data_IF_237898172962
#
_entry.id   IF_237898172962
#
_cell.length_a   1.000
_cell.length_b   1.000
_cell.length_c   1.000
_cell.angle_alpha   90.00
_cell.angle_beta   90.00
_cell.angle_gamma   90.00
#
_symmetry.space_group_name_H-M   'P 1'
#
loop_
_entity.id
_entity.type
_entity.pdbx_description
1 polymer ?
#
# COMPACT_ATOMS: atom_id res chain seq x y z
N UNK A 1 14.57 18.37 -79.37
CA UNK A 1 13.75 17.02 -79.50
C UNK A 1 14.92 16.43 -79.61
N UNK A 2 14.35 14.88 -78.16
CA UNK A 2 15.00 13.94 -78.80
C UNK A 2 14.74 12.88 -80.04
N UNK A 3 16.08 12.70 -80.59
CA UNK A 3 15.90 11.86 -81.90
C UNK A 3 15.89 10.35 -81.55
N UNK A 4 14.68 9.65 -81.47
CA UNK A 4 14.95 8.09 -81.38
C UNK A 4 15.35 7.55 -82.27
N UNK A 5 16.87 6.80 -82.53
CA UNK A 5 17.45 6.45 -82.99
C UNK A 5 15.89 5.41 -83.96
N UNK A 6 16.51 5.58 -85.29
CA UNK A 6 15.48 4.56 -86.21
C UNK A 6 16.48 3.31 -85.98
N UNK A 7 15.88 2.15 -85.31
CA UNK A 7 16.24 0.71 -85.01
C UNK A 7 16.89 0.16 -86.09
N UNK A 8 16.01 0.38 -87.44
CA UNK A 8 16.41 0.05 -88.86
C UNK A 8 16.95 1.25 -89.42
N UNK A 9 17.82 0.78 -91.17
CA UNK A 9 18.12 2.03 -91.89
C UNK A 9 16.94 1.46 -93.05
N UNK A 10 15.90 0.73 -93.04
CA UNK A 10 14.67 0.76 -93.81
C UNK A 10 13.39 1.50 -93.43
N UNK A 11 12.88 2.01 -93.46
CA UNK A 11 11.60 3.13 -93.46
C UNK A 11 10.15 2.32 -92.58
N UNK A 12 10.27 0.74 -93.76
CA UNK A 12 9.10 0.04 -93.18
C UNK A 12 9.57 -0.93 -92.35
N UNK A 13 10.60 -1.23 -91.80
CA UNK A 13 10.88 -2.03 -91.22
C UNK A 13 10.99 -1.16 -89.35
N UNK A 14 11.37 0.02 -89.72
CA UNK A 14 10.82 0.48 -88.40
C UNK A 14 9.27 1.60 -88.09
N UNK A 15 8.86 1.08 -88.91
CA UNK A 15 6.98 1.28 -88.94
C UNK A 15 6.82 0.02 -87.98
N UNK A 16 7.11 -1.12 -89.16
CA UNK A 16 6.60 -2.57 -88.11
C UNK A 16 7.64 -2.56 -86.63
N UNK A 17 8.52 -2.32 -86.32
CA UNK A 17 9.13 -1.88 -85.22
C UNK A 17 8.63 -0.91 -84.38
N UNK A 18 8.09 -0.02 -84.46
CA UNK A 18 7.39 1.53 -83.37
C UNK A 18 5.80 0.34 -83.55
N UNK A 19 5.13 0.06 -84.60
CA UNK A 19 3.74 -0.33 -84.10
C UNK A 19 3.98 -1.74 -83.29
N UNK A 20 5.07 -2.15 -83.44
CA UNK A 20 4.63 -3.65 -82.44
C UNK A 20 5.25 -3.36 -80.87
N UNK A 21 6.33 -2.39 -80.85
CA UNK A 21 6.52 -1.98 -79.42
C UNK A 21 5.05 -0.99 -78.66
N UNK A 22 4.75 -0.17 -79.81
CA UNK A 22 3.74 0.71 -78.98
C UNK A 22 2.55 0.04 -78.89
N UNK A 23 1.81 -1.75 -79.21
CA UNK A 23 1.47 -2.74 -78.86
C UNK A 23 1.59 -3.45 -77.88
N UNK A 24 2.95 -3.58 -77.07
CA UNK A 24 3.59 -4.26 -76.05
C UNK A 24 3.17 -3.10 -75.02
N UNK A 25 3.33 -1.65 -75.50
CA UNK A 25 3.25 -0.93 -74.53
C UNK A 25 1.92 -0.63 -73.87
N UNK A 26 0.65 -0.54 -75.19
CA UNK A 26 -0.39 -0.62 -74.84
C UNK A 26 -0.81 -2.01 -73.66
N UNK A 27 -0.72 -3.18 -74.24
CA UNK A 27 -0.58 -4.24 -73.30
C UNK A 27 0.04 -3.91 -71.70
N UNK A 28 1.18 -3.53 -71.97
CA UNK A 28 1.51 -3.79 -70.41
C UNK A 28 0.94 -2.47 -69.68
N UNK A 29 0.44 -1.70 -70.52
CA UNK A 29 -0.29 -0.06 -69.27
C UNK A 29 -1.95 -0.56 -69.51
N UNK A 30 -2.32 -1.79 -70.14
CA UNK A 30 -3.63 -2.23 -69.83
C UNK A 30 -3.89 -2.80 -68.55
N UNK A 31 -2.83 -3.75 -68.07
CA UNK A 31 -2.52 -4.86 -67.35
C UNK A 31 -1.70 -4.45 -66.06
N UNK A 32 -1.08 -3.11 -66.17
CA UNK A 32 -0.43 -2.43 -65.62
C UNK A 32 -1.44 -1.92 -64.27
N UNK A 33 -2.48 -3.06 -63.63
CA UNK A 33 -3.05 -2.47 -62.19
C UNK A 33 -2.64 -2.62 -61.25
N UNK A 34 -2.36 -1.31 -60.20
CA UNK A 34 -1.95 -0.95 -59.18
C UNK A 34 -2.71 -2.16 -57.84
N UNK A 35 -2.13 -3.89 -57.46
CA UNK A 35 -2.64 -4.27 -56.93
C UNK A 35 -2.00 -3.90 -55.33
N UNK A 36 -2.32 -3.40 -54.62
CA UNK A 36 -2.35 -2.48 -53.45
C UNK A 36 -2.29 -3.64 -52.52
N UNK A 37 -1.27 -4.61 -52.14
CA UNK A 37 -1.33 -5.64 -51.27
C UNK A 37 -1.77 -5.05 -49.97
N UNK A 38 -3.38 -5.19 -49.22
CA UNK A 38 -3.66 -5.04 -48.12
C UNK A 38 -3.59 -6.03 -47.21
N UNK A 39 -2.67 -7.41 -47.30
CA UNK A 39 -2.69 -8.07 -46.41
C UNK A 39 -1.96 -7.25 -45.42
N UNK A 40 -1.97 -8.18 -44.12
CA UNK A 40 -1.41 -7.89 -42.71
C UNK A 40 0.09 -8.44 -43.34
N UNK A 41 1.21 -7.29 -42.71
CA UNK A 41 2.59 -7.69 -42.88
C UNK A 41 2.92 -9.13 -42.02
N UNK A 42 3.51 -9.97 -42.38
CA UNK A 42 3.65 -11.39 -41.55
C UNK A 42 4.67 -10.59 -39.95
N UNK A 43 3.76 -11.14 -39.22
CA UNK A 43 4.26 -10.58 -37.73
C UNK A 43 5.22 -11.73 -37.73
N UNK A 44 6.51 -11.11 -36.87
CA UNK A 44 7.49 -11.64 -36.74
C UNK A 44 7.13 -12.77 -35.22
N UNK A 45 7.57 -13.79 -34.83
CA UNK A 45 6.77 -14.39 -33.72
C UNK A 45 7.45 -13.57 -31.93
N UNK A 46 8.59 -12.65 -32.27
CA UNK A 46 8.61 -11.72 -31.07
C UNK A 46 8.21 -10.85 -30.95
N UNK A 47 7.56 -10.16 -32.09
CA UNK A 47 6.32 -9.08 -31.67
C UNK A 47 5.20 -9.89 -31.00
N UNK A 48 4.49 -10.40 -31.25
CA UNK A 48 3.40 -10.82 -30.77
C UNK A 48 4.18 -11.63 -28.65
N UNK A 49 5.18 -12.03 -28.72
CA UNK A 49 5.95 -11.99 -27.49
C UNK A 49 5.82 -10.71 -26.80
N UNK A 50 6.14 -9.61 -27.50
CA UNK A 50 6.59 -8.12 -27.06
C UNK A 50 4.98 -7.91 -26.09
N UNK A 51 4.53 -7.77 -27.47
CA UNK A 51 2.81 -7.65 -27.34
C UNK A 51 2.56 -7.88 -26.20
N UNK A 52 2.42 -9.21 -25.89
CA UNK A 52 1.95 -10.26 -24.98
C UNK A 52 2.94 -9.63 -23.19
N UNK A 53 4.09 -9.32 -23.04
CA UNK A 53 4.21 -8.90 -22.16
C UNK A 53 4.27 -7.40 -21.96
N UNK A 54 4.22 -6.81 -22.77
CA UNK A 54 3.74 -5.51 -22.78
C UNK A 54 2.03 -5.73 -21.62
N UNK A 55 1.15 -6.52 -22.30
CA UNK A 55 0.10 -6.48 -21.47
C UNK A 55 0.16 -7.21 -20.37
N UNK A 56 1.01 -8.16 -20.17
CA UNK A 56 0.87 -8.27 -18.83
C UNK A 56 1.30 -7.17 -17.91
N UNK A 57 2.89 -6.84 -17.95
CA UNK A 57 2.85 -5.21 -17.12
C UNK A 57 1.70 -4.60 -16.84
N UNK A 58 0.86 -4.10 -18.24
CA UNK A 58 0.16 -3.27 -18.20
C UNK A 58 -1.12 -4.12 -17.32
N UNK A 59 -1.53 -5.15 -16.89
CA UNK A 59 -2.36 -5.40 -16.22
C UNK A 59 -1.49 -5.39 -14.93
N UNK A 60 -0.81 -6.03 -14.32
CA UNK A 60 0.40 -5.90 -12.72
C UNK A 60 -0.17 -4.29 -12.48
N UNK A 61 0.27 -3.53 -13.56
CA UNK A 61 0.42 -2.11 -12.72
C UNK A 61 -1.32 -1.66 -12.67
N UNK A 62 -2.30 -1.86 -13.33
CA UNK A 62 -3.67 -1.89 -13.39
C UNK A 62 -4.07 -2.37 -12.20
N UNK A 63 -3.70 -3.49 -11.54
CA UNK A 63 -3.64 -3.78 -10.12
C UNK A 63 -3.24 -3.35 -9.08
N UNK A 64 -2.08 -2.86 -8.80
CA UNK A 64 -1.31 -2.50 -8.15
C UNK A 64 -2.52 -0.58 -7.79
N UNK A 65 -2.37 -0.31 -8.53
CA UNK A 65 -2.94 1.03 -9.29
C UNK A 65 -4.66 0.96 -8.21
N UNK A 66 -5.05 -0.57 -8.72
CA UNK A 66 -6.28 -0.23 -7.83
C UNK A 66 -6.56 -0.75 -6.14
N UNK A 67 -4.83 -1.68 -6.18
CA UNK A 67 -5.08 -1.52 -4.67
C UNK A 67 -4.58 -0.21 -4.02
N UNK A 68 -3.84 0.31 -4.84
CA UNK A 68 -3.21 2.35 -4.20
C UNK A 68 -4.36 2.92 -4.22
N UNK A 69 -5.28 2.72 -4.88
CA UNK A 69 -6.33 3.63 -4.54
C UNK A 69 -7.49 2.97 -3.41
N UNK A 70 -7.64 1.67 -2.99
CA UNK A 70 -8.65 1.37 -2.08
C UNK A 70 -7.70 1.40 -0.90
N UNK A 71 -6.34 1.35 -0.86
CA UNK A 71 -5.34 1.70 0.16
C UNK A 71 -5.64 3.32 1.27
N UNK A 72 -5.54 4.15 0.22
CA UNK A 72 -5.32 5.39 -0.15
C UNK A 72 -7.15 5.72 0.50
N UNK A 73 -7.76 5.07 0.02
CA UNK A 73 -9.26 5.74 0.27
C UNK A 73 -9.63 5.16 1.87
N UNK A 74 -8.62 3.78 2.52
CA UNK A 74 -8.90 3.45 3.65
C UNK A 74 -8.06 4.29 4.79
N UNK A 75 -7.06 4.97 4.06
CA UNK A 75 -6.33 5.72 4.90
C UNK A 75 -6.87 6.62 5.10
N UNK A 76 -7.77 7.59 4.01
CA UNK A 76 -8.19 8.26 4.30
C UNK A 76 -9.75 8.91 5.00
N UNK A 77 -10.39 7.57 4.67
CA UNK A 77 -11.34 7.01 5.48
C UNK A 77 -11.25 7.16 7.20
N UNK A 78 -10.26 6.73 7.62
CA UNK A 78 -9.69 6.35 8.76
C UNK A 78 -9.23 7.77 9.55
N UNK A 79 -9.11 8.48 8.35
CA UNK A 79 -7.87 9.91 9.24
C UNK A 79 -6.36 9.46 9.24
N UNK A 80 -5.31 9.98 9.34
CA UNK A 80 -4.23 9.84 9.97
C UNK A 80 -3.88 9.08 11.28
N UNK A 81 -5.35 8.73 11.52
CA UNK A 81 -4.95 7.62 13.11
C UNK A 81 -4.90 6.02 12.48
N UNK A 82 -3.64 5.58 11.97
CA UNK A 82 -3.69 4.50 12.18
C UNK A 82 -3.99 3.86 13.42
N UNK A 83 -4.69 3.23 14.08
CA UNK A 83 -5.24 2.57 14.71
C UNK A 83 -4.36 1.20 15.46
N UNK A 84 -3.14 1.92 15.23
CA UNK A 84 -2.56 0.72 15.98
C UNK A 84 -2.39 0.55 17.33
N UNK A 85 -3.74 0.76 17.93
CA UNK A 85 -4.45 0.32 18.79
C UNK A 85 -4.77 -0.69 18.40
N UNK A 86 -3.54 -2.19 18.16
CA UNK A 86 -3.66 -3.32 18.83
C UNK A 86 -4.82 -3.58 19.93
N UNK A 87 -5.71 -3.79 19.80
CA UNK A 87 -7.21 -3.78 20.78
C UNK A 87 -6.60 -5.27 21.12
N UNK A 88 -5.21 -5.77 21.51
CA UNK A 88 -4.76 -6.95 22.58
C UNK A 88 -5.61 -6.19 23.95
N UNK A 89 -7.05 -7.00 24.23
CA UNK A 89 -7.84 -6.75 25.14
C UNK A 89 -6.50 -7.00 25.98
N UNK A 90 -6.43 -5.99 26.94
CA UNK A 90 -5.24 -6.31 27.88
C UNK A 90 -5.85 -7.52 29.06
N UNK A 91 -5.94 -8.86 29.00
CA UNK A 91 -6.06 -9.64 29.91
C UNK A 91 -4.91 -9.87 29.97
N UNK A 92 -4.53 -9.02 31.07
CA UNK A 92 -3.52 -9.31 32.06
C UNK A 92 -3.52 -11.03 32.76
N UNK A 93 -2.92 -11.70 32.88
CA UNK A 93 -3.07 -13.21 33.17
C UNK A 93 -4.07 -13.58 34.63
N UNK A 94 -3.64 -12.31 35.29
CA UNK A 94 -4.19 -12.35 36.78
C UNK A 94 -4.99 -11.22 36.77
N UNK A 95 -6.14 -10.73 36.02
CA UNK A 95 -6.98 -9.58 36.31
C UNK A 95 -7.84 -9.99 36.83
N UNK A 96 -8.61 -11.56 36.88
CA UNK A 96 -9.21 -12.22 38.17
C UNK A 96 -8.87 -12.23 39.99
N UNK A 97 -7.53 -12.66 39.08
CA UNK A 97 -6.91 -13.01 40.66
C UNK A 97 -6.43 -10.98 41.32
N UNK A 98 -6.17 -10.08 40.39
CA UNK A 98 -6.30 -8.70 41.47
C UNK A 98 -7.89 -8.22 41.49
N UNK A 99 -8.72 -8.78 40.90
CA UNK A 99 -10.29 -8.43 41.39
C UNK A 99 -10.72 -9.20 42.81
N UNK A 100 -10.23 -10.37 42.53
CA UNK A 100 -10.46 -11.03 43.78
C UNK A 100 -9.31 -10.35 45.05
N UNK A 101 -8.25 -10.34 45.15
CA UNK A 101 -7.18 -9.21 45.52
C UNK A 101 -7.94 -7.98 46.57
N UNK A 102 -8.64 -7.58 45.43
CA UNK A 102 -9.36 -5.99 45.50
C UNK A 102 -10.64 -6.08 46.86
N UNK A 103 -11.19 -7.56 46.65
CA UNK A 103 -12.23 -7.71 46.70
C UNK A 103 -12.45 -8.04 48.44
N UNK A 104 -10.86 -9.00 48.68
CA UNK A 104 -10.36 -9.72 49.93
C UNK A 104 -9.90 -8.03 50.80
N UNK A 105 -8.78 -7.11 50.13
CA UNK A 105 -8.59 -6.11 50.84
C UNK A 105 -9.70 -5.30 51.50
N UNK A 106 -10.81 -4.88 50.19
CA UNK A 106 -12.22 -3.78 51.03
C UNK A 106 -12.81 -5.33 51.99
N UNK A 107 -12.97 -5.58 52.01
CA UNK A 107 -13.28 -6.49 53.55
C UNK A 107 -12.59 -6.54 54.56
N UNK A 108 -11.41 -6.80 54.49
CA UNK A 108 -10.30 -6.46 55.37
C UNK A 108 -10.71 -5.35 56.30
N UNK A 109 -10.62 -4.23 55.44
CA UNK A 109 -10.57 -2.82 55.44
C UNK A 109 -12.07 -2.34 56.20
N UNK A 110 -12.91 -3.09 55.52
CA UNK A 110 -14.71 -2.73 56.60
C UNK A 110 -14.33 -3.39 57.57
N UNK A 111 -13.88 -4.49 57.84
CA UNK A 111 -13.53 -5.51 59.08
C UNK A 111 -12.99 -4.58 60.19
N UNK A 112 -11.80 -4.22 59.87
CA UNK A 112 -10.89 -3.05 60.68
C UNK A 112 -11.38 -1.95 61.27
N UNK A 113 -12.47 -1.29 59.94
CA UNK A 113 -12.70 0.17 59.91
C UNK A 113 -14.31 -0.32 61.38
N UNK A 114 -14.69 -1.43 61.51
CA UNK A 114 -15.71 -1.67 62.03
C UNK A 114 -15.28 -1.84 63.54
N UNK A 115 -14.22 -2.38 63.80
CA UNK A 115 -13.36 -2.95 64.88
C UNK A 115 -12.93 -2.12 65.88
N UNK A 116 -12.43 -0.72 64.93
CA UNK A 116 -11.68 0.69 65.48
C UNK A 116 -13.05 1.36 65.84
N UNK A 117 -14.11 1.59 65.72
CA UNK A 117 -15.19 1.98 65.85
C UNK A 117 -16.05 1.58 66.76
N UNK A 118 -15.48 0.28 67.03
CA UNK A 118 -16.18 -0.26 68.10
C UNK A 118 -15.20 0.12 69.65
N UNK A 119 -14.01 -0.35 69.51
CA UNK A 119 -13.20 0.12 70.29
C UNK A 119 -12.93 1.72 70.56
N UNK A 120 -13.80 1.95 72.28
CA UNK A 120 -13.72 3.62 72.85
C UNK A 120 -11.77 3.34 73.02
N UNK A 121 -11.51 4.41 72.42
CA UNK A 121 -10.37 4.86 72.82
C UNK A 121 -9.65 5.24 74.06
N UNK A 122 -8.87 4.49 75.12
CA UNK A 122 -8.64 4.48 75.82
C UNK A 122 -7.55 5.03 76.83
N UNK A 123 -7.35 6.65 75.45
CA UNK A 123 -6.53 7.87 75.25
C UNK A 123 -7.05 8.69 74.65
N UNK A 124 -7.61 10.09 75.59
CA UNK A 124 -7.91 11.35 74.35
C UNK A 124 -6.82 11.31 73.88
N UNK A 125 -7.35 11.68 72.60
CA UNK A 125 -6.52 12.17 71.32
C UNK A 125 -5.76 13.27 71.48
N UNK A 126 -6.17 14.45 72.37
CA UNK A 126 -5.35 15.93 72.26
C UNK A 126 -3.83 14.79 73.44
N UNK A 127 -4.05 14.49 74.83
CA UNK A 127 -3.03 14.41 75.06
C UNK A 127 -2.07 13.12 74.55
N UNK A 128 -2.60 12.29 73.87
CA UNK A 128 -1.68 11.45 73.27
C UNK A 128 -0.87 12.16 72.06
N UNK A 129 -1.37 13.34 71.00
CA UNK A 129 -0.45 14.24 70.53
C UNK A 129 0.62 14.91 71.05
N UNK A 130 0.65 15.68 72.44
CA UNK A 130 1.78 16.09 73.17
C UNK A 130 1.91 15.19 73.57
N UNK A 131 2.21 14.39 74.19
CA UNK A 131 3.19 13.07 74.63
C UNK A 131 4.10 12.28 73.59
N UNK A 132 3.20 12.50 72.19
CA UNK A 132 3.99 12.18 70.82
C UNK A 132 5.09 13.02 70.68
N UNK A 133 4.58 14.33 70.84
CA UNK A 133 5.74 15.50 70.22
C UNK A 133 7.23 15.45 71.23
N UNK A 134 6.46 15.21 73.10
CA UNK A 134 7.66 15.51 74.22
C UNK A 134 8.66 14.28 73.43
N UNK A 135 7.75 12.52 73.27
CA UNK A 135 8.68 11.61 72.69
C UNK A 135 9.85 12.05 71.55
N UNK A 136 9.27 12.28 70.66
CA UNK A 136 10.32 12.80 69.47
C UNK A 136 11.04 13.60 69.59
N UNK A 137 11.15 14.66 70.73
CA UNK A 137 11.76 15.57 71.41
C UNK A 137 13.28 14.85 72.32
N UNK A 138 12.65 13.83 72.93
CA UNK A 138 13.89 13.13 73.52
C UNK A 138 14.60 11.79 72.58
N UNK A 139 13.67 11.44 71.31
CA UNK A 139 14.17 10.78 70.73
C UNK A 139 15.29 11.13 70.02
N UNK A 140 15.40 12.56 69.38
CA UNK A 140 15.39 13.29 68.83
C UNK A 140 17.30 13.82 68.93
N UNK A 141 16.89 13.56 70.89
CA UNK A 141 18.29 14.11 71.86
C UNK A 141 19.26 12.87 71.99
N UNK A 142 18.51 11.86 72.35
CA UNK A 142 18.95 10.28 72.69
C UNK A 142 19.60 10.00 71.59
N UNK A 143 19.30 10.04 70.23
CA UNK A 143 19.82 10.08 69.05
C UNK A 143 21.34 10.40 68.33
N UNK A 144 21.69 11.46 69.40
CA UNK A 144 22.72 12.26 69.48
C UNK A 144 23.63 11.70 70.44
N UNK A 145 23.52 10.75 70.73
CA UNK A 145 24.22 10.00 71.87
C UNK A 145 24.19 8.52 71.78
N UNK A 146 23.68 8.09 70.33
CA UNK A 146 23.68 6.57 69.72
C UNK A 146 24.96 6.45 68.60
#
# INVERSE_FOLDING_TARGET
MHYHAAPVANKHLAEIFFLKNQAIHEKNIKNAHSTLDRSEPIRQSHCSQRIRQKQTREYELARIERENQRLLAKIAKNGSFIDSHNHYNKHTLKTKDRNYDQIEHKNDFQYLQKRINQVRATYPAREYQLDYAKHQIIKKRLSRFS
#
